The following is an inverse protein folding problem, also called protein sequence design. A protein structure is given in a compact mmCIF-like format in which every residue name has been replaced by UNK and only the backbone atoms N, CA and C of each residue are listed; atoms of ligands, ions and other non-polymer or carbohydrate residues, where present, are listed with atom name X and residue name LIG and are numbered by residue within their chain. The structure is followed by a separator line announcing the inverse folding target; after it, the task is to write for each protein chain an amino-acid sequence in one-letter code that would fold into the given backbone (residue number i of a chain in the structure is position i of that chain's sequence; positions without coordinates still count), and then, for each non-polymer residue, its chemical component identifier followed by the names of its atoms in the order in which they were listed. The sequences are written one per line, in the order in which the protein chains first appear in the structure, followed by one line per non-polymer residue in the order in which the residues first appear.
data_IF_858634111434
#
_entry.id   IF_858634111434
#
_cell.length_a   1.000
_cell.length_b   1.000
_cell.length_c   1.000
_cell.angle_alpha   90.00
_cell.angle_beta   90.00
_cell.angle_gamma   90.00
#
_symmetry.space_group_name_H-M   'P 1'
#
loop_
_entity.id
_entity.type
_entity.pdbx_description
1 polymer ?
#
# COMPACT_ATOMS: atom_id res chain seq x y z
N UNK A 1 -2.50 -13.94 -12.15
CA UNK A 1 -2.72 -12.54 -12.65
C UNK A 1 -4.04 -12.40 -12.72
N UNK A 2 -4.62 -11.33 -11.80
CA UNK A 2 -6.08 -11.16 -11.82
C UNK A 2 -6.80 -10.29 -13.22
N UNK A 3 -7.95 -10.36 -14.26
CA UNK A 3 -8.69 -9.71 -15.04
C UNK A 3 -8.98 -8.41 -14.64
N UNK A 4 -8.70 -7.82 -15.21
CA UNK A 4 -9.10 -6.55 -15.11
C UNK A 4 -10.84 -6.29 -14.78
N UNK A 5 -11.02 -6.88 -15.81
CA UNK A 5 -12.61 -6.78 -15.71
C UNK A 5 -13.17 -7.42 -14.31
N UNK A 6 -12.64 -8.11 -13.77
CA UNK A 6 -13.15 -8.70 -12.21
C UNK A 6 -12.63 -7.61 -11.26
N UNK A 7 -11.77 -6.94 -11.77
CA UNK A 7 -11.33 -5.99 -10.49
C UNK A 7 -12.02 -4.81 -10.62
N UNK A 8 -12.02 -3.98 -11.71
CA UNK A 8 -12.61 -3.01 -11.97
C UNK A 8 -14.03 -2.43 -11.02
N UNK A 9 -14.56 -3.02 -10.84
CA UNK A 9 -15.39 -2.45 -10.02
C UNK A 9 -15.91 -3.51 -8.22
N UNK A 10 -14.30 -3.70 -7.95
CA UNK A 10 -14.74 -5.04 -6.85
C UNK A 10 -13.65 -4.36 -5.88
N UNK A 11 -14.35 -4.35 -4.28
CA UNK A 11 -13.54 -3.45 -3.26
C UNK A 11 -13.60 -4.62 -2.18
N UNK A 12 -12.45 -4.89 -1.61
CA UNK A 12 -12.28 -5.48 -0.39
C UNK A 12 -12.45 -5.11 0.81
N UNK A 13 -13.92 -5.04 1.63
CA UNK A 13 -14.62 -5.25 2.36
C UNK A 13 -13.98 -5.53 3.47
N UNK A 14 -13.78 -5.21 4.55
CA UNK A 14 -13.66 -5.70 6.26
C UNK A 14 -14.17 -7.11 6.42
N UNK A 15 -13.98 -8.15 6.56
CA UNK A 15 -14.88 -9.37 7.18
C UNK A 15 -15.72 -9.13 8.47
N UNK A 16 -17.04 -9.01 8.44
CA UNK A 16 -17.65 -9.20 9.76
C UNK A 16 -17.21 -9.70 11.14
N UNK A 17 -16.26 -10.83 10.39
CA UNK A 17 -16.08 -12.11 11.89
C UNK A 17 -14.55 -11.50 11.61
N UNK A 18 -14.11 -10.49 11.31
CA UNK A 18 -13.01 -10.17 11.88
C UNK A 18 -12.87 -8.57 13.24
N UNK A 19 -14.17 -8.60 13.41
CA UNK A 19 -14.37 -7.47 14.82
C UNK A 19 -14.92 -8.61 15.73
N UNK A 20 -14.93 -8.23 16.82
CA UNK A 20 -15.19 -8.71 18.23
C UNK A 20 -17.11 -8.48 18.29
N UNK A 21 -17.66 -9.43 18.62
CA UNK A 21 -19.07 -9.10 19.27
C UNK A 21 -19.06 -8.22 20.37
N UNK A 22 -18.55 -7.14 20.65
CA UNK A 22 -18.77 -5.62 21.01
C UNK A 22 -18.45 -4.76 20.44
N UNK A 23 -17.63 -5.03 18.89
CA UNK A 23 -17.33 -3.99 18.15
C UNK A 23 -15.89 -3.28 18.70
N UNK A 24 -16.05 -3.64 19.29
CA UNK A 24 -14.08 -2.74 19.24
C UNK A 24 -12.76 -3.38 19.51
N UNK A 25 -12.87 -5.04 19.41
CA UNK A 25 -11.40 -4.82 19.21
C UNK A 25 -11.46 -6.57 17.51
N UNK A 26 -10.53 -7.04 17.46
CA UNK A 26 -10.14 -7.79 16.48
C UNK A 26 -10.16 -9.44 17.18
N UNK A 27 -10.66 -10.06 15.85
CA UNK A 27 -10.59 -11.50 16.43
C UNK A 27 -9.61 -12.23 16.08
N UNK A 28 -9.53 -13.16 16.46
CA UNK A 28 -7.95 -14.17 15.85
C UNK A 28 -8.20 -14.73 14.39
N UNK A 29 -8.97 -14.59 14.03
CA UNK A 29 -9.09 -14.44 12.14
C UNK A 29 -8.75 -13.57 11.75
N UNK A 30 -8.55 -12.17 12.26
CA UNK A 30 -8.66 -10.97 11.70
C UNK A 30 -6.57 -11.41 12.09
N UNK A 31 -6.20 -11.40 13.53
CA UNK A 31 -4.93 -11.35 13.61
C UNK A 31 -3.86 -12.62 12.98
N UNK A 32 -4.94 -13.85 12.13
CA UNK A 32 -4.01 -14.78 11.50
C UNK A 32 -4.10 -14.14 10.07
N UNK A 33 -5.21 -13.47 9.99
CA UNK A 33 -4.41 -12.46 8.27
C UNK A 33 -3.98 -11.73 8.85
N UNK A 34 -3.35 -10.92 9.67
CA UNK A 34 -2.74 -9.27 9.62
C UNK A 34 -1.30 -9.49 9.85
N UNK A 35 -1.33 -10.25 10.49
CA UNK A 35 0.21 -10.78 11.44
C UNK A 35 1.25 -10.84 10.66
N UNK A 36 0.79 -12.07 9.26
CA UNK A 36 2.06 -11.87 8.58
C UNK A 36 2.43 -10.78 7.39
N UNK A 37 1.30 -10.18 7.54
CA UNK A 37 1.29 -8.63 6.37
C UNK A 37 2.49 -7.96 7.34
N UNK A 38 2.95 -8.03 8.68
CA UNK A 38 3.62 -6.64 9.42
C UNK A 38 4.79 -7.74 9.51
N UNK A 39 4.95 -9.27 9.41
CA UNK A 39 6.32 -9.56 10.23
C UNK A 39 7.54 -9.21 9.47
N UNK A 40 8.70 -9.11 10.44
CA UNK A 40 9.82 -8.41 10.16
C UNK A 40 10.14 -7.27 9.91
N UNK A 41 11.47 -7.05 9.72
CA UNK A 41 11.55 -5.09 10.03
C UNK A 41 12.52 -5.05 8.61
N UNK A 42 12.39 -3.82 7.81
CA UNK A 42 12.96 -4.00 6.65
C UNK A 42 14.11 -2.06 6.92
N UNK A 43 14.81 -2.33 7.68
CA UNK A 43 15.49 -0.93 8.00
C UNK A 43 16.18 -0.34 6.64
N UNK A 44 15.67 1.37 6.32
CA UNK A 44 16.55 1.90 5.26
C UNK A 44 18.34 1.66 5.64
N UNK A 45 18.99 1.92 4.19
CA UNK A 45 20.34 2.72 4.15
C UNK A 45 20.40 4.19 5.48
N UNK A 46 21.61 4.25 5.90
CA UNK A 46 21.82 5.30 6.72
C UNK A 46 23.08 5.95 6.32
N UNK A 47 22.88 6.96 6.31
CA UNK A 47 24.24 8.09 5.64
C UNK A 47 24.97 7.93 7.32
N UNK A 48 26.19 8.44 7.31
CA UNK A 48 27.26 8.89 8.03
C UNK A 48 27.05 9.69 9.14
N UNK A 49 25.75 10.72 8.81
CA UNK A 49 25.76 11.23 9.70
C UNK A 49 24.25 10.83 10.64
N UNK A 50 23.66 9.50 10.35
CA UNK A 50 23.08 8.37 11.60
C UNK A 50 21.48 9.01 10.83
N UNK A 51 21.21 9.68 9.44
CA UNK A 51 20.12 9.45 8.96
C UNK A 51 19.75 8.32 8.00
N UNK A 52 18.17 8.51 7.84
CA UNK A 52 17.96 7.12 6.72
C UNK A 52 18.37 8.02 5.76
N UNK A 53 18.91 7.31 4.16
CA UNK A 53 19.05 7.49 3.49
C UNK A 53 18.03 7.63 2.20
N UNK A 54 17.10 8.78 1.85
CA UNK A 54 15.65 8.62 1.32
C UNK A 54 16.32 9.35 -0.45
N UNK A 55 15.98 8.37 -1.64
CA UNK A 55 16.02 8.96 -2.21
C UNK A 55 15.64 10.10 -3.19
N UNK A 56 16.16 10.83 -3.68
CA UNK A 56 15.33 12.05 -4.47
C UNK A 56 15.44 11.93 -6.26
N UNK A 57 13.98 11.93 -6.45
CA UNK A 57 13.99 11.67 -8.12
C UNK A 57 14.87 13.12 -8.56
N UNK A 58 15.03 13.28 -9.88
CA UNK A 58 15.51 13.99 -10.71
C UNK A 58 14.44 14.58 -11.70
N UNK A 59 12.93 13.85 -11.73
CA UNK A 59 11.91 14.16 -12.30
C UNK A 59 11.85 15.17 -13.76
N UNK A 60 13.23 14.39 -14.42
CA UNK A 60 13.40 15.09 -15.37
C UNK A 60 12.05 15.11 -16.92
N UNK A 61 11.35 15.70 -17.30
CA UNK A 61 10.30 15.98 -18.29
C UNK A 61 10.88 15.70 -19.74
N UNK A 62 10.19 14.86 -20.13
CA UNK A 62 10.35 14.76 -21.53
C UNK A 62 9.44 15.37 -22.51
N UNK A 63 10.06 15.48 -23.70
CA UNK A 63 10.23 16.77 -25.00
C UNK A 63 8.60 16.60 -25.46
N UNK A 64 7.58 17.18 -24.94
CA UNK A 64 5.88 17.31 -25.10
C UNK A 64 6.15 16.65 -26.89
N UNK A 65 4.95 15.92 -27.24
CA UNK A 65 5.03 15.48 -29.23
C UNK A 65 3.49 15.88 -29.12
N UNK A 66 2.77 16.39 -28.29
CA UNK A 66 1.12 16.26 -29.00
C UNK A 66 0.71 18.06 -28.21
N UNK A 67 -0.39 18.61 -28.59
CA UNK A 67 -0.75 19.78 -28.11
C UNK A 67 -1.71 19.59 -26.63
N UNK A 68 -2.19 20.80 -26.31
CA UNK A 68 -2.28 20.66 -25.02
C UNK A 68 -3.88 19.78 -24.90
N UNK A 69 -4.08 19.12 -23.70
CA UNK A 69 -5.33 18.33 -23.88
C UNK A 69 -6.63 19.35 -22.80
N UNK A 70 -7.32 19.86 -23.88
CA UNK A 70 -8.59 20.54 -23.12
C UNK A 70 -9.71 19.13 -22.27
N UNK A 71 -10.75 19.30 -21.70
CA UNK A 71 -11.25 18.45 -21.17
C UNK A 71 -12.99 18.90 -21.65
#
# INVERSE_FOLDING_TARGET
EAPLSEVANVEKMMPMDFISDDGFGITDKCREYLYPLIEGEAYPPYKGNGLPDYVTLKLNSVARKLPDFEL
#
